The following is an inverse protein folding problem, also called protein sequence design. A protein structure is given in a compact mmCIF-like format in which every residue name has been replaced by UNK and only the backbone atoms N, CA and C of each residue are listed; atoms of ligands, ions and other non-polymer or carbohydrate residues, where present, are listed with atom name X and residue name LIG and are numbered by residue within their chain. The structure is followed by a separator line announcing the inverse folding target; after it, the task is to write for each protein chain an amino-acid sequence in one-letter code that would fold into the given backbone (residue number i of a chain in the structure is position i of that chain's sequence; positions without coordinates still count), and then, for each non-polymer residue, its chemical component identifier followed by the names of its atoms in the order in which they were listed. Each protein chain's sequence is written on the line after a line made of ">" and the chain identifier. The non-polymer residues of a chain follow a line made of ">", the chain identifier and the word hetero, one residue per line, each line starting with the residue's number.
data_IF_865523945911
#
_entry.id   IF_865523945911
#
_cell.length_a   1.000
_cell.length_b   1.000
_cell.length_c   1.000
_cell.angle_alpha   90.00
_cell.angle_beta   90.00
_cell.angle_gamma   90.00
#
_symmetry.space_group_name_H-M   'P 1'
#
loop_
_entity.id
_entity.type
_entity.pdbx_description
1 polymer ?
#
# COMPACT_ATOMS: atom_id res chain seq x y z
N UNK A 1 -21.01 -8.27 31.72
CA UNK A 1 -20.44 -9.03 30.92
C UNK A 1 -20.42 -8.53 29.02
N UNK A 2 -20.38 -7.83 28.68
CA UNK A 2 -19.81 -6.94 27.45
C UNK A 2 -19.00 -6.62 27.01
N UNK A 3 -17.95 -7.00 26.68
CA UNK A 3 -16.62 -6.43 26.63
C UNK A 3 -15.65 -7.69 25.53
N UNK A 4 -16.46 -8.10 25.02
CA UNK A 4 -16.32 -9.42 24.01
C UNK A 4 -16.53 -9.95 22.57
N UNK A 5 -16.96 -8.23 21.98
CA UNK A 5 -17.20 -8.82 20.53
C UNK A 5 -16.62 -7.76 19.32
N UNK A 6 -16.18 -6.77 19.80
CA UNK A 6 -16.16 -5.18 18.94
C UNK A 6 -14.19 -5.17 18.37
N UNK A 7 -13.35 -6.59 19.08
CA UNK A 7 -12.15 -6.39 18.12
C UNK A 7 -12.26 -7.17 16.53
N UNK A 8 -12.87 -8.10 16.28
CA UNK A 8 -13.39 -8.75 15.15
C UNK A 8 -13.82 -8.23 14.43
N UNK A 9 -14.96 -6.97 14.38
CA UNK A 9 -15.13 -6.05 13.08
C UNK A 9 -14.42 -5.42 12.84
N UNK A 10 -13.13 -4.71 13.87
CA UNK A 10 -12.36 -4.05 13.35
C UNK A 10 -11.13 -4.56 12.52
N UNK A 11 -10.67 -5.96 12.50
CA UNK A 11 -9.49 -6.20 12.13
C UNK A 11 -10.49 -6.78 10.33
N UNK A 12 -11.48 -7.22 10.73
CA UNK A 12 -12.22 -7.47 9.57
C UNK A 12 -12.87 -5.76 8.60
N UNK A 13 -12.70 -4.76 9.24
CA UNK A 13 -12.91 -3.63 8.63
C UNK A 13 -12.07 -2.49 8.40
N UNK A 14 -10.88 -3.06 7.85
CA UNK A 14 -9.87 -2.21 7.45
C UNK A 14 -9.82 -1.31 6.58
N UNK A 15 -8.85 -1.03 5.64
CA UNK A 15 -9.02 0.13 4.74
C UNK A 15 -9.96 -0.30 3.85
N UNK A 16 -10.49 -1.04 3.75
CA UNK A 16 -12.18 -1.68 2.80
C UNK A 16 -13.18 -0.72 3.20
N UNK A 17 -13.52 -0.59 4.32
CA UNK A 17 -14.73 0.54 5.10
C UNK A 17 -14.55 2.28 4.87
N UNK A 18 -15.39 3.01 4.79
CA UNK A 18 -15.31 4.79 4.72
C UNK A 18 -15.25 5.04 5.66
N UNK A 19 -15.41 4.41 6.69
CA UNK A 19 -14.35 5.18 7.74
C UNK A 19 -13.64 4.44 8.64
N UNK A 20 -12.39 3.92 8.27
CA UNK A 20 -11.66 3.29 8.86
C UNK A 20 -10.25 2.95 7.77
N UNK A 21 -10.29 3.84 6.40
CA UNK A 21 -9.49 3.96 5.36
C UNK A 21 -7.62 4.08 6.23
N UNK A 22 -7.95 4.43 7.19
CA UNK A 22 -6.14 4.87 8.20
C UNK A 22 -6.10 3.47 9.07
N UNK A 23 -6.72 2.37 8.89
CA UNK A 23 -6.54 1.50 9.27
C UNK A 23 -6.05 0.28 8.35
N UNK A 24 -4.87 -0.44 8.70
CA UNK A 24 -4.15 -0.86 8.19
C UNK A 24 -3.11 -1.67 8.42
N UNK A 25 -2.50 -2.36 7.47
CA UNK A 25 -1.78 -3.44 8.16
C UNK A 25 0.02 -2.76 7.29
N UNK A 26 -0.23 -2.39 6.78
CA UNK A 26 1.13 -2.38 5.46
C UNK A 26 0.18 -1.03 4.62
N UNK A 27 1.26 -0.05 4.11
CA UNK A 27 0.59 1.03 3.50
C UNK A 27 2.14 1.57 2.74
N UNK A 28 2.29 1.42 1.33
CA UNK A 28 3.14 1.75 0.69
C UNK A 28 2.88 2.63 -0.33
N UNK A 29 3.84 4.22 -0.07
CA UNK A 29 3.33 5.28 -1.43
C UNK A 29 4.53 5.20 -2.08
N UNK A 30 4.48 5.95 -3.77
CA UNK A 30 5.61 6.91 -4.00
C UNK A 30 5.64 8.17 -3.56
N UNK A 31 6.97 8.71 -2.86
CA UNK A 31 6.28 9.99 -2.49
C UNK A 31 7.08 11.18 -3.18
N UNK A 32 6.38 12.53 -3.46
CA UNK A 32 6.87 13.30 -4.23
C UNK A 32 7.95 13.50 -3.48
N UNK A 33 9.80 13.73 -4.40
CA UNK A 33 11.16 13.88 -3.90
C UNK A 33 10.96 15.17 -3.17
N UNK A 34 10.22 15.48 -2.13
CA UNK A 34 10.61 16.68 -0.60
C UNK A 34 11.27 15.76 0.34
N UNK A 35 11.03 14.64 0.69
CA UNK A 35 11.92 13.65 1.65
C UNK A 35 13.28 13.94 1.20
N UNK A 36 14.08 14.00 0.95
CA UNK A 36 15.09 14.09 0.77
C UNK A 36 15.71 13.29 2.07
N UNK A 37 15.85 11.85 2.57
CA UNK A 37 15.83 10.70 3.12
C UNK A 37 17.52 10.99 3.70
N UNK A 38 17.31 11.71 5.17
CA UNK A 38 18.76 11.76 5.46
C UNK A 38 19.73 10.84 4.92
N UNK A 39 20.93 10.90 4.10
CA UNK A 39 21.21 10.10 3.66
C UNK A 39 22.51 9.45 4.39
N UNK A 40 22.49 8.66 5.03
CA UNK A 40 23.10 7.93 6.27
C UNK A 40 23.61 6.51 5.37
N UNK A 41 24.65 7.37 4.86
CA UNK A 41 25.78 6.38 4.02
C UNK A 41 26.64 5.53 4.37
N UNK A 42 26.32 5.04 5.90
CA UNK A 42 26.22 3.79 6.56
C UNK A 42 26.04 2.65 6.34
N UNK A 43 24.58 2.77 5.50
CA UNK A 43 24.13 0.94 5.25
C UNK A 43 23.75 1.01 3.70
N UNK A 44 23.87 1.92 2.90
CA UNK A 44 23.28 2.15 1.48
C UNK A 44 24.24 2.87 0.30
N UNK A 45 24.69 2.20 -0.54
CA UNK A 45 25.33 2.78 -1.35
C UNK A 45 24.97 3.72 -2.17
N UNK A 46 25.26 5.43 -2.08
CA UNK A 46 24.42 6.01 -2.78
C UNK A 46 23.82 6.11 -4.19
N UNK A 47 24.79 5.14 -4.93
CA UNK A 47 24.53 4.94 -6.18
C UNK A 47 23.21 4.13 -6.66
N UNK A 48 23.09 3.56 -5.85
CA UNK A 48 21.68 2.67 -5.74
C UNK A 48 20.47 3.24 -5.74
N UNK A 49 20.53 4.32 -4.85
CA UNK A 49 19.01 5.24 -3.89
C UNK A 49 19.25 5.95 -5.45
N UNK A 50 19.94 6.43 -5.97
CA UNK A 50 20.21 7.55 -6.98
C UNK A 50 19.22 6.78 -8.25
N UNK A 51 19.40 5.87 -8.59
CA UNK A 51 18.47 4.91 -9.73
C UNK A 51 17.00 4.41 -9.15
N UNK A 52 16.68 4.16 -7.54
CA UNK A 52 15.23 4.09 -7.43
C UNK A 52 14.70 5.42 -7.22
N UNK A 53 15.32 6.24 -7.15
CA UNK A 53 14.60 7.86 -7.63
C UNK A 53 14.34 8.22 -8.84
N UNK A 54 15.00 8.09 -10.13
CA UNK A 54 14.92 8.24 -11.20
C UNK A 54 13.83 7.47 -11.55
N UNK A 55 13.82 6.35 -11.10
CA UNK A 55 12.47 5.33 -11.63
C UNK A 55 11.05 5.72 -10.79
N UNK A 56 11.43 6.60 -9.98
CA UNK A 56 10.09 6.99 -9.22
C UNK A 56 9.63 8.32 -9.71
N UNK A 57 10.59 9.33 -10.14
CA UNK A 57 10.61 10.62 -10.98
C UNK A 57 9.40 11.08 -11.46
N UNK A 58 9.03 9.89 -12.32
CA UNK A 58 7.61 10.36 -13.26
C UNK A 58 6.09 9.63 -12.58
N UNK A 59 6.50 9.19 -11.44
CA UNK A 59 5.27 8.66 -10.52
C UNK A 59 4.66 8.64 -9.78
N UNK A 60 4.25 9.81 -8.94
CA UNK A 60 4.03 10.43 -7.60
C UNK A 60 2.23 10.06 -7.23
N UNK A 61 2.74 9.99 -5.83
CA UNK A 61 1.20 10.22 -5.57
C UNK A 61 -0.05 8.54 -5.51
N UNK A 62 0.52 7.73 -6.30
CA UNK A 62 0.30 6.23 -5.92
C UNK A 62 0.76 5.79 -4.44
N UNK A 63 -0.77 5.30 -3.92
CA UNK A 63 -0.28 4.39 -2.34
C UNK A 63 -1.44 3.69 -2.56
N UNK A 64 -0.57 2.41 -1.89
CA UNK A 64 -0.98 1.12 -1.86
C UNK A 64 -1.24 0.80 0.10
N UNK A 65 -2.42 0.39 0.47
CA UNK A 65 -3.05 -0.18 1.56
C UNK A 65 -3.31 -1.18 1.61
N UNK A 66 -2.45 -1.98 2.74
CA UNK A 66 -2.86 -3.89 2.69
C UNK A 66 -3.79 -3.98 4.49
N UNK A 67 -4.56 -4.64 3.41
CA UNK A 67 -5.47 -4.93 5.36
C UNK A 67 -5.49 -6.65 4.97
N UNK A 68 -5.62 -7.22 6.44
CA UNK A 68 -6.40 -8.48 6.02
C UNK A 68 -7.09 -9.16 5.33
N UNK A 69 -8.15 -7.92 4.97
CA UNK A 69 -9.28 -9.05 3.72
C UNK A 69 -9.71 -8.34 2.40
N UNK A 70 -8.20 -7.51 2.45
CA UNK A 70 -8.18 -6.44 1.19
C UNK A 70 -7.10 -5.33 1.22
N UNK A 71 -7.26 -4.98 0.02
CA UNK A 71 -6.45 -3.98 -0.66
C UNK A 71 -7.58 -2.28 -0.94
N UNK A 72 -6.49 -1.64 -0.48
CA UNK A 72 -7.24 0.18 -0.94
C UNK A 72 -6.18 1.04 -1.61
N UNK A 73 -6.25 1.53 -2.78
CA UNK A 73 -5.64 2.03 -3.80
C UNK A 73 -5.77 3.54 -3.77
N UNK A 74 -4.80 4.46 -3.58
CA UNK A 74 -5.00 6.03 -3.28
C UNK A 74 -4.43 6.56 -4.36
N UNK A 75 -4.88 7.62 -5.10
CA UNK A 75 -4.11 8.16 -5.97
C UNK A 75 -4.37 9.84 -5.30
N UNK A 76 -2.79 10.33 -5.80
CA UNK A 76 -3.45 12.23 -4.87
C UNK A 76 -3.53 12.58 -3.77
N UNK A 77 -4.00 11.31 -2.78
CA UNK A 77 -4.66 11.14 -1.46
C UNK A 77 -6.27 11.83 -2.03
N UNK A 78 -6.71 11.62 -3.20
CA UNK A 78 -7.94 11.47 -3.43
C UNK A 78 -8.41 10.04 -2.78
N UNK A 79 -9.80 9.69 -3.55
CA UNK A 79 -10.96 8.77 -3.18
C UNK A 79 -10.22 7.38 -3.38
N UNK A 80 -10.33 6.87 -2.45
CA UNK A 80 -9.54 5.01 -1.83
C UNK A 80 -10.58 4.02 -2.88
N UNK A 81 -10.24 3.42 -3.71
CA UNK A 81 -10.84 2.45 -4.56
C UNK A 81 -10.12 1.19 -3.53
N UNK A 82 -11.37 0.26 -3.23
CA UNK A 82 -11.34 -1.00 -2.78
C UNK A 82 -11.18 -2.11 -2.94
N UNK A 83 -10.90 -2.95 -2.56
CA UNK A 83 -10.62 -4.74 -3.87
C UNK A 83 -10.29 -5.76 -2.66
N UNK A 84 -11.04 -6.67 -2.47
CA UNK A 84 -10.65 -8.30 -2.05
C UNK A 84 -9.47 -8.65 -2.95
N UNK A 85 -9.66 -8.56 -4.29
CA UNK A 85 -8.71 -8.87 -5.40
C UNK A 85 -7.88 -7.59 -5.49
N UNK A 86 -6.12 -7.83 -5.64
CA UNK A 86 -5.50 -6.61 -6.16
C UNK A 86 -5.31 -7.09 -7.30
N UNK A 87 -5.84 -7.96 -8.18
CA UNK A 87 -5.75 -7.83 -9.71
C UNK A 87 -6.81 -7.24 -10.15
N UNK A 88 -8.11 -6.93 -9.52
CA UNK A 88 -9.25 -5.92 -9.78
C UNK A 88 -8.05 -4.35 -9.92
N UNK A 89 -7.39 -4.23 -8.65
CA UNK A 89 -6.78 -2.87 -8.53
C UNK A 89 -5.87 -2.37 -9.55
N UNK A 90 -5.26 -3.64 -10.13
CA UNK A 90 -4.15 -3.47 -10.97
C UNK A 90 -4.60 -3.04 -12.50
N UNK A 91 -5.60 -3.29 -13.05
CA UNK A 91 -6.58 -2.73 -13.86
C UNK A 91 -6.59 -1.03 -14.18
N UNK A 92 -6.77 -0.79 -12.86
CA UNK A 92 -6.73 0.76 -12.41
C UNK A 92 -5.82 1.45 -12.72
N UNK A 93 -4.88 0.68 -11.87
CA UNK A 93 -3.61 1.23 -12.14
C UNK A 93 -3.15 1.17 -14.14
N UNK A 94 -3.05 0.45 -14.41
CA UNK A 94 -2.80 -0.04 -15.64
C UNK A 94 -3.28 0.95 -16.50
N UNK A 95 -4.85 1.57 -16.26
CA UNK A 95 -5.55 1.97 -17.60
C UNK A 95 -5.30 3.58 -17.03
N UNK A 96 -4.08 4.37 -16.55
CA UNK A 96 -3.94 6.02 -15.81
C UNK A 96 -3.24 6.35 -16.75
N UNK A 97 -2.81 7.02 -16.87
CA UNK A 97 -1.66 8.03 -17.80
C UNK A 97 -0.49 7.53 -17.30
N UNK A 98 -0.71 7.85 -15.99
CA UNK A 98 1.16 7.79 -15.27
C UNK A 98 0.74 6.03 -14.42
N UNK A 99 0.10 5.75 -15.18
CA UNK A 99 -0.28 3.85 -14.86
C UNK A 99 0.89 3.23 -14.57
N UNK A 100 2.38 3.42 -14.00
CA UNK A 100 3.49 3.00 -13.54
C UNK A 100 3.53 2.38 -12.32
N UNK A 101 3.36 1.23 -12.19
CA UNK A 101 4.07 0.82 -10.50
C UNK A 101 5.70 0.26 -10.93
N UNK A 102 6.23 1.15 -11.25
CA UNK A 102 7.80 0.58 -11.37
C UNK A 102 8.76 0.11 -10.11
N UNK A 103 7.97 -0.33 -9.08
CA UNK A 103 8.80 -0.63 -7.71
C UNK A 103 7.50 -1.73 -7.70
N UNK A 104 6.17 -2.01 -8.80
CA UNK A 104 5.73 -3.16 -8.08
C UNK A 104 5.06 -3.16 -6.72
N UNK A 105 4.89 -2.39 -6.47
CA UNK A 105 3.65 -1.78 -4.88
C UNK A 105 2.57 -2.89 -4.95
N UNK A 106 1.71 -3.01 -6.02
CA UNK A 106 0.95 -3.59 -5.75
C UNK A 106 1.34 -5.17 -5.36
N UNK A 107 2.10 -5.60 -6.50
CA UNK A 107 2.86 -7.33 -6.16
C UNK A 107 3.14 -7.29 -4.77
N UNK A 108 4.08 -6.21 -4.23
CA UNK A 108 4.83 -6.17 -3.01
C UNK A 108 3.80 -6.17 -1.84
N UNK A 109 2.86 -5.78 -2.04
CA UNK A 109 1.23 -5.28 -1.05
C UNK A 109 0.79 -6.96 -0.85
N UNK A 110 0.27 -7.49 -2.11
CA UNK A 110 0.16 -8.97 -2.19
C UNK A 110 1.07 -10.05 -1.56
N UNK A 111 2.33 -10.11 -1.66
CA UNK A 111 2.82 -10.76 -1.02
C UNK A 111 2.79 -10.91 0.46
N UNK A 112 3.05 -9.27 0.97
CA UNK A 112 2.66 -9.14 2.38
C UNK A 112 1.18 -9.93 3.25
N UNK A 113 0.38 -9.51 2.07
CA UNK A 113 -0.97 -9.78 3.05
C UNK A 113 -0.91 -11.65 3.01
N UNK A 114 -0.77 -12.05 1.36
CA UNK A 114 -0.75 -13.46 1.64
C UNK A 114 0.04 -14.08 2.54
N UNK A 115 1.48 -13.60 2.76
CA UNK A 115 2.76 -13.92 3.75
C UNK A 115 2.11 -13.77 5.17
N UNK A 116 0.93 -12.80 5.41
CA UNK A 116 0.60 -12.12 7.01
C UNK A 116 -0.49 -12.79 7.27
N UNK A 117 -1.44 -13.62 6.17
CA UNK A 117 -3.00 -14.14 6.60
C UNK A 117 -2.32 -15.39 7.68
N UNK A 118 -2.36 -14.86 8.86
CA UNK A 118 -2.60 -15.98 10.19
C UNK A 118 -3.99 -17.31 9.57
N UNK A 119 -3.42 -18.38 9.57
CA UNK A 119 -3.99 -19.18 9.69
C UNK A 119 -4.59 -20.02 10.36
N UNK A 120 -4.80 -19.65 11.80
CA UNK A 120 -5.76 -19.79 12.88
C UNK A 120 -7.05 -19.00 12.72
N UNK A 121 -7.31 -18.05 11.71
CA UNK A 121 -8.71 -17.67 11.64
C UNK A 121 -9.36 -18.67 10.00
N UNK A 122 -8.93 -19.64 9.64
CA UNK A 122 -9.84 -20.35 8.50
C UNK A 122 -10.29 -21.31 9.67
#
# INVERSE_FOLDING_TARGET
>A
MTALNTALPILLAGCTTHGLSKVYLLSLSYADTGAATTQNNNHVSPNTIDAFMNLTENVSGLEVRASYFGFCLTFNSSASTCSNSIDNLASTVQQRADGQDPLNLLWTAKQFRDATIFSGLM
#
